data_IF_289934290137
#
_entry.id   IF_289934290137
#
_cell.length_a   1.000
_cell.length_b   1.000
_cell.length_c   1.000
_cell.angle_alpha   90.00
_cell.angle_beta   90.00
_cell.angle_gamma   90.00
#
_symmetry.space_group_name_H-M   'P 1'
#
loop_
_entity.id
_entity.type
_entity.pdbx_description
1 polymer ?
#
# COMPACT_ATOMS: atom_id res chain seq x y z
N UNK A 1 6.62 17.56 5.54
CA UNK A 1 5.58 17.99 6.67
C UNK A 1 4.60 17.61 5.22
N UNK A 2 3.78 16.73 4.75
CA UNK A 2 2.65 17.07 4.01
C UNK A 2 1.38 17.74 4.44
N UNK A 3 0.88 17.30 5.41
CA UNK A 3 -0.23 17.35 6.09
C UNK A 3 -0.65 18.79 6.86
N UNK A 4 -1.78 19.32 5.89
CA UNK A 4 -2.19 20.71 6.72
C UNK A 4 -2.32 20.70 8.59
N UNK A 5 -2.33 21.36 8.92
CA UNK A 5 -1.71 21.04 10.83
C UNK A 5 -3.37 21.18 10.81
N UNK A 6 -3.88 21.97 10.48
CA UNK A 6 -5.53 22.34 10.81
C UNK A 6 -6.39 21.64 10.49
N UNK A 7 -6.30 20.48 9.79
CA UNK A 7 -6.85 19.22 9.14
C UNK A 7 -7.62 18.37 9.98
N UNK A 8 -8.40 17.84 10.14
CA UNK A 8 -8.52 16.61 11.68
C UNK A 8 -8.59 14.95 10.78
N UNK A 9 -8.26 14.65 11.80
CA UNK A 9 -8.05 12.95 11.33
C UNK A 9 -9.31 12.16 11.75
N UNK A 10 -9.77 11.83 10.75
CA UNK A 10 -11.02 11.27 11.37
C UNK A 10 -10.49 9.36 11.40
N UNK A 11 -10.65 8.66 12.27
CA UNK A 11 -10.44 7.09 12.87
C UNK A 11 -11.64 6.71 12.85
N UNK A 12 -12.91 6.68 12.17
CA UNK A 12 -14.23 5.97 12.35
C UNK A 12 -14.07 4.73 11.78
N UNK A 13 -13.26 4.86 10.68
CA UNK A 13 -13.15 3.39 9.89
C UNK A 13 -11.72 2.91 9.85
N UNK A 14 -11.21 2.89 11.26
CA UNK A 14 -9.30 2.65 11.61
C UNK A 14 -9.95 1.75 12.74
N UNK A 15 -9.05 0.55 12.73
CA UNK A 15 -8.71 -0.26 13.70
C UNK A 15 -7.58 -0.54 14.18
N UNK A 16 -7.17 -0.76 15.45
CA UNK A 16 -5.41 -1.08 15.65
C UNK A 16 -5.36 -1.97 16.43
N UNK A 17 -4.90 -3.53 16.16
CA UNK A 17 -4.56 -4.37 16.85
C UNK A 17 -2.85 -4.53 17.25
N UNK A 18 -2.67 -4.75 17.88
CA UNK A 18 -0.94 -5.55 18.87
C UNK A 18 -1.30 -6.80 18.58
N UNK A 19 -0.40 -7.26 17.63
CA UNK A 19 -0.76 -8.72 17.72
C UNK A 19 1.09 -9.71 19.27
N UNK A 20 0.22 -10.46 19.25
CA UNK A 20 1.42 -11.10 20.20
C UNK A 20 2.80 -12.09 19.58
N UNK A 21 3.82 -10.97 20.04
CA UNK A 21 5.16 -10.93 19.87
C UNK A 21 5.39 -12.88 20.34
N UNK A 22 4.81 -13.82 19.80
CA UNK A 22 5.87 -15.10 19.92
C UNK A 22 7.49 -15.41 20.51
N UNK A 23 7.80 -15.63 21.32
CA UNK A 23 9.44 -15.65 21.61
C UNK A 23 9.79 -15.70 20.77
N UNK A 24 10.58 -14.55 20.22
CA UNK A 24 11.71 -15.18 19.07
C UNK A 24 12.81 -16.10 19.13
N UNK A 25 12.52 -16.74 18.88
CA UNK A 25 13.13 -18.02 17.95
C UNK A 25 13.51 -17.32 16.73
N UNK A 26 14.69 -16.76 16.30
CA UNK A 26 15.63 -16.76 14.99
C UNK A 26 15.28 -17.85 14.30
N UNK A 27 14.18 -17.76 13.46
CA UNK A 27 14.26 -19.00 12.07
C UNK A 27 15.29 -18.23 11.27
N UNK A 28 16.33 -18.83 10.95
CA UNK A 28 17.37 -18.45 9.84
C UNK A 28 16.63 -19.29 8.95
N UNK A 29 15.50 -18.55 8.28
CA UNK A 29 14.91 -18.89 7.02
C UNK A 29 16.01 -17.68 6.16
N UNK A 30 16.64 -18.96 5.09
CA UNK A 30 17.63 -18.05 4.26
C UNK A 30 16.24 -17.52 3.11
N UNK A 31 15.56 -16.61 3.64
CA UNK A 31 14.72 -15.93 3.50
C UNK A 31 14.72 -14.04 3.01
N UNK A 32 15.98 -13.98 2.32
CA UNK A 32 15.68 -12.90 1.87
C UNK A 32 14.84 -12.03 1.27
N UNK A 33 14.67 -10.92 0.57
CA UNK A 33 13.59 -10.60 -0.29
C UNK A 33 12.76 -10.84 -0.83
N UNK A 34 12.98 -12.42 -1.35
CA UNK A 34 11.66 -13.21 -1.61
C UNK A 34 11.03 -13.85 -1.30
N UNK A 35 10.80 -13.66 0.08
CA UNK A 35 9.82 -14.52 1.25
C UNK A 35 8.98 -13.31 1.10
N UNK A 36 8.69 -11.97 1.21
CA UNK A 36 8.10 -11.10 1.20
C UNK A 36 7.31 -11.09 -0.19
N UNK A 37 8.11 -11.32 -1.66
CA UNK A 37 6.68 -11.22 -2.70
C UNK A 37 6.49 -12.32 -2.82
N UNK A 38 6.32 -13.38 -2.49
CA UNK A 38 5.58 -14.79 -2.58
C UNK A 38 4.31 -14.85 -1.82
N UNK A 39 3.96 -14.19 -0.92
CA UNK A 39 3.24 -13.87 0.45
C UNK A 39 2.31 -12.98 -0.36
N UNK A 40 2.41 -11.76 -0.41
CA UNK A 40 1.57 -10.83 -1.98
C UNK A 40 1.11 -11.09 -3.00
N UNK A 41 2.23 -11.97 -3.66
CA UNK A 41 1.66 -12.79 -5.16
C UNK A 41 0.50 -14.01 -4.97
N UNK A 42 0.83 -14.77 -3.85
CA UNK A 42 -0.40 -15.76 -3.44
C UNK A 42 -1.68 -14.72 -3.03
N UNK A 43 -1.62 -13.90 -2.25
CA UNK A 43 -2.85 -12.99 -1.84
C UNK A 43 -3.81 -12.89 -3.40
N UNK A 44 -3.06 -12.27 -4.19
CA UNK A 44 -3.36 -11.77 -5.85
C UNK A 44 -3.75 -12.88 -6.90
N UNK A 45 -2.93 -13.93 -6.43
CA UNK A 45 -3.48 -15.11 -7.72
C UNK A 45 -4.38 -15.99 -6.84
N UNK A 46 -5.12 -15.74 -6.08
CA UNK A 46 -5.80 -16.72 -5.09
C UNK A 46 -5.43 -17.81 -4.57
N UNK A 47 -4.10 -17.82 -4.49
CA UNK A 47 -3.29 -19.10 -3.97
C UNK A 47 -3.37 -19.04 -2.65
N UNK A 48 -3.85 -19.60 -1.80
CA UNK A 48 -3.93 -19.84 -0.73
C UNK A 48 -2.52 -19.69 0.52
N UNK A 49 -2.21 -18.83 0.98
CA UNK A 49 -1.14 -18.54 1.63
C UNK A 49 -0.59 -19.52 2.19
N UNK A 50 -1.50 -20.39 3.21
CA UNK A 50 -0.84 -21.41 3.82
C UNK A 50 0.38 -22.49 3.20
N UNK A 51 -0.40 -22.42 1.47
CA UNK A 51 0.48 -23.64 0.88
C UNK A 51 1.74 -23.28 0.46
N UNK A 52 2.19 -22.04 0.94
CA UNK A 52 3.36 -21.69 0.52
C UNK A 52 4.59 -21.29 1.95
N UNK A 53 3.77 -20.72 2.72
CA UNK A 53 4.42 -21.22 4.15
C UNK A 53 4.22 -22.17 4.87
N UNK A 54 4.88 -22.52 5.59
CA UNK A 54 5.47 -23.89 6.74
C UNK A 54 4.27 -23.50 7.45
N UNK A 55 3.21 -24.14 8.05
CA UNK A 55 2.49 -24.61 8.67
C UNK A 55 3.27 -24.92 10.71
N UNK A 56 3.07 -23.25 11.17
CA UNK A 56 3.56 -23.34 12.22
C UNK A 56 2.74 -23.92 13.55
N UNK A 57 2.71 -25.27 13.80
CA UNK A 57 1.92 -25.02 15.49
C UNK A 57 1.60 -23.84 16.19
N UNK A 58 0.57 -23.88 17.06
CA UNK A 58 0.15 -22.78 17.66
C UNK A 58 0.67 -23.29 18.80
N UNK A 59 1.31 -22.41 19.57
CA UNK A 59 1.85 -22.45 20.55
C UNK A 59 0.72 -21.57 22.26
N UNK A 60 1.08 -21.79 22.99
CA UNK A 60 0.12 -21.35 24.00
C UNK A 60 -0.14 -19.69 23.59
N UNK A 61 -1.31 -19.38 23.87
CA UNK A 61 -1.46 -17.81 23.44
C UNK A 61 -1.03 -16.94 24.69
N UNK A 62 -0.09 -16.58 24.06
CA UNK A 62 0.70 -14.96 24.81
C UNK A 62 -0.28 -13.76 24.84
N UNK A 63 -0.11 -13.23 26.47
CA UNK A 63 -1.33 -11.89 26.19
C UNK A 63 -0.83 -11.07 25.00
N UNK A 64 -1.77 -10.71 24.87
CA UNK A 64 -2.21 -9.98 23.31
C UNK A 64 -1.51 -8.47 23.79
N UNK A 65 -0.69 -8.16 22.94
CA UNK A 65 -0.08 -6.38 23.41
C UNK A 65 -1.28 -5.81 22.69
N UNK A 66 -1.21 -4.28 23.25
CA UNK A 66 -2.18 -3.63 22.87
C UNK A 66 -1.92 -3.02 22.12
N UNK A 67 -2.95 -2.63 20.52
CA UNK A 67 -2.80 -2.21 19.45
C UNK A 67 -2.57 -0.45 19.88
N UNK A 68 -2.14 0.47 18.83
CA UNK A 68 -1.95 1.37 18.73
C UNK A 68 -3.19 2.61 19.31
N UNK A 69 -2.78 3.39 20.23
CA UNK A 69 -3.88 4.43 20.66
C UNK A 69 -4.47 5.33 19.48
N UNK A 70 -5.53 5.22 19.07
CA UNK A 70 -5.89 6.12 17.56
C UNK A 70 -6.38 7.13 18.74
N UNK A 71 -6.72 7.42 19.79
CA UNK A 71 -7.03 8.57 20.29
C UNK A 71 -5.88 9.72 20.12
N UNK A 72 -4.29 9.10 19.90
CA UNK A 72 -3.97 10.35 19.29
C UNK A 72 -4.01 10.88 18.06
N UNK A 73 -4.40 10.17 17.36
CA UNK A 73 -4.44 10.83 16.22
C UNK A 73 -5.47 11.70 16.21
N UNK A 74 -5.28 13.23 16.13
CA UNK A 74 -6.43 14.28 15.81
C UNK A 74 -6.47 15.22 14.47
N UNK A 75 -5.17 15.51 14.59
CA UNK A 75 -5.05 16.65 13.53
C UNK A 75 -4.02 15.94 12.20
N UNK A 76 -3.94 17.31 11.57
CA UNK A 76 -2.29 17.10 10.60
C UNK A 76 -1.05 17.16 11.01
N UNK A 77 -1.12 17.45 12.22
CA UNK A 77 0.10 17.91 13.13
C UNK A 77 0.30 16.68 13.43
N UNK A 78 -0.83 15.38 14.32
CA UNK A 78 -0.10 14.48 14.72
C UNK A 78 0.20 13.84 13.40
N UNK A 79 -0.37 13.51 12.23
CA UNK A 79 0.12 13.20 10.95
C UNK A 79 1.47 13.07 10.26
N UNK A 80 1.72 14.32 10.57
CA UNK A 80 3.15 14.61 10.47
C UNK A 80 4.29 13.95 10.81
N UNK A 81 4.15 14.10 12.69
CA UNK A 81 4.86 13.54 13.64
C UNK A 81 4.69 11.86 13.63
N UNK A 82 3.63 11.36 13.69
CA UNK A 82 2.85 9.84 14.13
C UNK A 82 2.68 8.96 12.51
N UNK A 83 3.71 8.14 12.22
CA UNK A 83 3.31 7.13 11.49
C UNK A 83 2.27 6.62 11.27
N UNK A 84 2.07 6.43 12.51
CA UNK A 84 0.57 5.47 12.60
C UNK A 84 -0.99 6.63 12.07
N UNK A 85 -1.01 7.77 12.80
CA UNK A 85 -1.59 9.00 12.16
C UNK A 85 -1.53 9.24 11.06
N UNK A 86 0.14 9.19 10.47
CA UNK A 86 0.01 9.41 8.72
C UNK A 86 -0.71 8.83 7.99
N UNK A 87 -0.92 7.12 8.28
CA UNK A 87 -1.30 6.35 7.68
C UNK A 87 -2.90 6.55 7.63
N UNK A 88 -3.71 6.66 8.94
CA UNK A 88 -4.85 7.14 9.31
C UNK A 88 -5.44 8.57 7.95
N UNK A 89 -4.62 9.90 8.11
CA UNK A 89 -4.74 11.03 7.95
C UNK A 89 -4.85 11.07 6.11
N UNK A 90 -4.00 9.80 5.71
CA UNK A 90 -3.55 10.00 4.06
C UNK A 90 -5.41 8.99 3.46
N UNK A 91 -5.47 7.56 4.41
CA UNK A 91 -6.44 7.48 4.02
C UNK A 91 -7.34 7.97 4.06
N UNK A 92 -8.10 8.94 4.91
CA UNK A 92 -9.03 10.23 4.70
C UNK A 92 -8.99 10.98 4.03
N UNK A 93 -7.34 11.39 3.11
CA UNK A 93 -7.27 12.03 1.99
C UNK A 93 -7.79 11.27 0.80
N UNK A 94 -7.63 10.68 0.70
CA UNK A 94 -7.80 8.80 -0.62
C UNK A 94 -9.25 9.30 -0.29
N UNK A 95 -9.87 9.09 0.41
CA UNK A 95 -11.13 8.92 0.58
C UNK A 95 -12.21 10.31 0.03
N UNK A 96 -11.49 11.19 0.44
CA UNK A 96 -12.21 12.70 0.59
C UNK A 96 -11.48 13.04 -1.64
N UNK A 97 -10.49 12.27 -2.02
CA UNK A 97 -10.49 12.41 -3.73
C UNK A 97 -11.29 11.58 -3.84
N UNK A 98 -11.36 10.50 -4.01
CA UNK A 98 -11.91 9.34 -4.82
C UNK A 98 -13.72 9.34 -4.38
N UNK A 99 -14.26 9.95 -3.59
CA UNK A 99 -15.73 10.57 -3.64
C UNK A 99 -15.64 11.30 -4.53
N UNK A 100 -15.46 12.22 -5.04
CA UNK A 100 -15.56 13.23 -6.32
C UNK A 100 -15.03 12.48 -7.18
N UNK A 101 -14.29 11.68 -7.48
CA UNK A 101 -13.77 10.98 -8.76
C UNK A 101 -14.86 9.77 -8.73
N UNK A 102 -14.79 9.00 -8.16
CA UNK A 102 -15.69 8.00 -8.67
C UNK A 102 -17.28 7.64 -7.65
N UNK A 103 -18.62 8.01 -8.81
CA UNK A 103 -19.92 7.58 -8.23
C UNK A 103 -19.42 6.52 -7.66
N UNK A 104 -20.25 6.77 -6.54
CA UNK A 104 -20.72 5.32 -5.72
C UNK A 104 -19.71 5.23 -4.66
N UNK A 105 -18.43 5.57 -4.58
CA UNK A 105 -17.51 5.31 -3.95
C UNK A 105 -17.88 5.01 -2.24
N UNK A 106 -17.20 4.00 -1.43
CA UNK A 106 -17.75 3.52 -0.45
C UNK A 106 -15.69 3.55 0.14
N UNK A 107 -16.30 3.93 1.53
CA UNK A 107 -14.64 3.74 1.92
C UNK A 107 -14.00 2.04 2.50
N UNK A 108 -12.82 2.33 2.13
CA UNK A 108 -12.44 1.08 2.97
C UNK A 108 -12.67 0.71 4.65
N UNK A 109 -12.28 -0.17 5.21
CA UNK A 109 -11.64 0.18 6.35
C UNK A 109 -10.08 0.06 6.19
N UNK A 110 -9.65 0.72 7.41
CA UNK A 110 -8.08 0.38 7.71
C UNK A 110 -7.63 -0.11 9.07
N UNK A 111 -6.70 -1.11 9.13
CA UNK A 111 -6.21 -1.66 9.52
C UNK A 111 -4.87 -1.41 9.73
N UNK A 112 -4.43 -1.18 11.22
CA UNK A 112 -3.50 -1.24 11.61
C UNK A 112 -2.92 -1.80 12.72
N UNK A 113 -1.81 -3.09 12.20
CA UNK A 113 -1.36 -4.29 13.16
C UNK A 113 0.13 -4.22 13.76
N UNK A 114 0.31 -5.40 13.88
CA UNK A 114 2.18 -5.49 14.43
C UNK A 114 2.14 -6.71 14.75
N UNK A 115 2.68 -7.38 13.66
CA UNK A 115 3.36 -8.59 14.31
C UNK A 115 2.71 -10.03 13.03
N UNK A 116 1.40 -10.21 13.34
CA UNK A 116 0.56 -11.07 12.82
C UNK A 116 -1.34 -10.51 13.10
N UNK A 117 -2.10 -10.71 11.56
CA UNK A 117 -3.28 -10.50 11.96
C UNK A 117 -4.04 -11.38 11.20
N UNK A 118 -5.02 -11.63 11.23
CA UNK A 118 -6.58 -12.65 10.81
C UNK A 118 -6.96 -11.56 10.07
N UNK A 119 -7.57 -12.06 8.43
CA UNK A 119 -7.90 -11.43 7.67
C UNK A 119 -9.29 -11.97 7.21
N UNK A 120 -10.12 -11.36 6.20
CA UNK A 120 -10.69 -11.69 5.23
C UNK A 120 -10.42 -12.96 4.14
N UNK A 121 -9.08 -12.16 3.90
CA UNK A 121 -7.86 -13.06 2.75
C UNK A 121 -7.47 -14.43 3.41
N UNK A 122 -7.53 -14.46 4.55
CA UNK A 122 -6.50 -15.53 5.44
C UNK A 122 -5.35 -14.78 6.63
N UNK A 123 -5.00 -15.69 7.06
CA UNK A 123 -3.90 -14.87 8.19
C UNK A 123 -2.62 -14.24 7.65
N UNK A 124 -2.71 -12.90 8.12
CA UNK A 124 -1.10 -12.81 7.75
C UNK A 124 -0.03 -11.94 8.72
N UNK A 125 0.96 -11.99 8.50
CA UNK A 125 2.25 -11.21 9.21
C UNK A 125 2.63 -10.35 8.90
N UNK A 126 3.52 -9.32 9.45
CA UNK A 126 4.43 -8.12 9.22
C UNK A 126 5.74 -8.27 8.00
N UNK A 127 5.33 -9.66 7.49
CA UNK A 127 6.68 -9.88 6.61
C UNK A 127 5.73 -9.72 5.13
N UNK A 128 4.28 -9.87 5.11
CA UNK A 128 3.48 -9.35 3.96
C UNK A 128 3.80 -8.21 3.21
N UNK A 129 4.29 -7.29 4.42
CA UNK A 129 3.69 -5.52 4.18
C UNK A 129 2.29 -5.68 4.06
N UNK A 130 2.17 -3.69 3.71
CA UNK A 130 1.06 -3.04 3.38
C UNK A 130 0.12 -3.99 2.38
N UNK A 131 -1.25 -4.55 2.17
CA UNK A 131 -1.75 -5.31 1.65
C UNK A 131 -3.54 -4.83 1.40
N UNK A 132 -4.01 -4.83 0.55
CA UNK A 132 -5.68 -4.54 0.54
C UNK A 132 -6.24 -6.39 0.50
N UNK A 133 -7.38 -6.25 1.04
CA UNK A 133 -8.03 -7.43 1.41
C UNK A 133 -9.36 -7.39 0.35
N UNK A 134 -9.73 -7.42 -0.84
CA UNK A 134 -10.86 -7.59 -1.09
C UNK A 134 -12.41 -8.00 -0.76
N UNK A 135 -11.79 -9.15 0.38
CA UNK A 135 -13.24 -10.12 0.92
C UNK A 135 -13.77 -9.30 2.00
N UNK A 136 -12.88 -8.45 2.63
CA UNK A 136 -12.96 -7.74 3.94
C UNK A 136 -13.14 -6.00 3.60
N UNK A 137 -12.72 -5.59 2.49
CA UNK A 137 -12.71 -4.39 1.76
C UNK A 137 -11.66 -3.61 3.35
N UNK A 138 -10.84 -4.48 3.56
CA UNK A 138 -9.84 -3.58 4.37
C UNK A 138 -8.27 -3.57 3.45
N UNK A 139 -8.12 -2.16 4.07
CA UNK A 139 -6.65 -1.98 3.34
C UNK A 139 -5.91 -2.32 5.02
N UNK A 140 -4.58 -3.20 5.09
CA UNK A 140 -3.98 -3.77 6.38
C UNK A 140 -2.41 -2.98 6.31
N UNK A 141 -1.98 -2.02 7.36
CA UNK A 141 -0.85 -1.53 7.58
C UNK A 141 -0.02 -2.34 9.01
N UNK A 142 1.16 -2.72 8.69
CA UNK A 142 2.07 -2.77 9.63
C UNK A 142 3.18 -1.70 9.19
N UNK A 143 3.41 -0.69 10.59
CA UNK A 143 3.87 0.27 10.35
C UNK A 143 5.37 0.58 10.02
N UNK A 144 5.75 -0.46 10.78
CA UNK A 144 7.38 -1.36 10.96
C UNK A 144 7.99 -1.41 9.14
N UNK A 145 6.86 -1.45 8.34
CA UNK A 145 7.32 -1.73 7.12
C UNK A 145 7.86 -0.29 6.25
N UNK A 146 7.25 0.40 6.73
CA UNK A 146 8.11 2.03 6.09
C UNK A 146 9.30 1.90 7.28
N UNK A 147 10.18 1.51 7.96
CA UNK A 147 11.60 1.59 8.18
C UNK A 147 12.34 0.46 7.29
N UNK A 148 11.46 -1.01 7.30
CA UNK A 148 12.06 -1.59 6.33
C UNK A 148 12.18 -1.53 4.97
N UNK A 149 11.04 -0.66 4.43
CA UNK A 149 10.91 0.21 2.98
C UNK A 149 12.41 0.92 2.73
N UNK A 150 12.49 1.73 3.79
CA UNK A 150 13.70 2.25 3.40
C UNK A 150 15.31 1.86 3.80
N UNK A 151 15.22 1.20 4.87
CA UNK A 151 16.07 0.23 5.18
C UNK A 151 16.64 -0.88 4.35
N UNK A 152 16.32 -1.59 3.64
CA UNK A 152 16.34 -2.64 3.00
C UNK A 152 16.08 -2.61 1.62
N UNK A 153 14.57 -2.10 1.36
CA UNK A 153 14.92 -1.48 -0.46
C UNK A 153 14.86 -0.04 -0.77
N UNK A 154 15.88 0.65 0.20
CA UNK A 154 16.25 1.93 -0.44
C UNK A 154 15.59 3.06 -0.67
N UNK A 155 14.05 3.04 -0.57
CA UNK A 155 12.90 3.99 -0.05
C UNK A 155 14.24 5.22 0.43
N UNK A 156 13.67 6.65 -0.14
CA UNK A 156 14.13 7.81 1.21
C UNK A 156 13.21 7.79 2.07
N UNK A 157 12.04 7.25 2.05
CA UNK A 157 11.58 7.52 3.84
C UNK A 157 10.71 8.44 4.06
N UNK A 158 10.73 9.44 3.11
CA UNK A 158 10.14 11.01 3.41
C UNK A 158 8.69 10.36 3.28
N UNK A 159 7.75 11.25 4.20
CA UNK A 159 6.38 11.57 4.42
C UNK A 159 5.30 11.14 2.89
N UNK A 160 5.56 11.55 1.79
CA UNK A 160 4.69 11.09 0.50
C UNK A 160 5.43 9.61 0.35
N UNK A 161 6.45 9.48 0.71
CA UNK A 161 6.88 7.52 -0.07
C UNK A 161 5.86 6.79 1.13
N UNK A 162 5.95 7.13 2.21
CA UNK A 162 4.85 6.39 2.90
C UNK A 162 3.13 6.69 2.64
N UNK A 163 3.30 7.81 1.83
CA UNK A 163 1.75 8.11 1.91
C UNK A 163 1.01 7.51 1.01
N UNK A 164 2.14 7.17 0.00
CA UNK A 164 2.12 6.81 -1.38
C UNK A 164 1.82 5.60 -1.37
N UNK A 165 2.05 4.51 -0.45
CA UNK A 165 2.46 3.02 -0.16
C UNK A 165 0.45 2.79 0.03
N UNK A 166 0.03 3.32 1.15
CA UNK A 166 -1.48 3.87 1.69
C UNK A 166 -2.40 4.10 0.39
N UNK A 167 -2.14 5.18 -0.69
CA UNK A 167 -2.43 5.62 -1.71
C UNK A 167 -2.92 4.23 -2.66
N UNK A 168 -1.50 3.44 -2.57
CA UNK A 168 -1.40 2.35 -3.69
C UNK A 168 -2.48 1.29 -3.27
N UNK A 169 -2.31 1.16 -1.75
CA UNK A 169 -3.27 0.14 -1.38
C UNK A 169 -4.99 0.44 -1.62
N UNK A 170 -5.45 1.84 -1.23
CA UNK A 170 -6.58 2.70 -1.70
C UNK A 170 -6.74 2.46 -3.05
N UNK A 171 -5.69 1.80 -4.17
CA UNK A 171 -6.03 1.99 -5.14
C UNK A 171 -6.60 0.76 -5.91
N UNK A 172 -5.93 -0.75 -4.59
CA UNK A 172 -6.73 -1.95 -4.86
C UNK A 172 -8.08 -1.80 -4.49
N UNK A 173 -8.51 -0.92 -3.76
CA UNK A 173 -9.82 -0.67 -3.28
C UNK A 173 -11.04 -0.06 -4.19
N UNK A 174 -10.15 1.01 -4.93
CA UNK A 174 -11.09 1.42 -6.05
C UNK A 174 -10.67 0.27 -7.61
N UNK A 175 -9.92 -0.79 -7.75
CA UNK A 175 -10.18 -1.11 -8.51
C UNK A 175 -11.48 -2.58 -8.07
N UNK A 176 -11.81 -2.85 -6.98
CA UNK A 176 -12.59 -3.86 -6.51
C UNK A 176 -13.90 -3.27 -6.58
N UNK A 177 -14.09 -1.94 -6.36
CA UNK A 177 -15.10 -1.33 -6.47
C UNK A 177 -15.55 -1.41 -7.60
N UNK A 178 -14.78 -0.95 -9.08
CA UNK A 178 -14.64 -1.21 -10.33
C UNK A 178 -15.28 -2.06 -10.71
N UNK A 179 -14.80 -3.79 -10.31
CA UNK A 179 -15.08 -4.91 -10.23
C UNK A 179 -13.61 -5.38 -11.58
N UNK A 180 -12.54 -5.55 -11.55
CA UNK A 180 -11.51 -5.02 -12.26
C UNK A 180 -10.57 -5.34 -11.28
N UNK A 181 -10.55 -5.39 -9.76
CA UNK A 181 -9.50 -6.42 -9.56
C UNK A 181 -8.99 -7.74 -9.90
N UNK A 182 -10.08 -8.73 -9.84
CA UNK A 182 -10.35 -10.31 -10.24
C UNK A 182 -9.76 -10.32 -11.72
N UNK A 183 -9.49 -9.48 -12.64
CA UNK A 183 -7.94 -9.39 -13.13
C UNK A 183 -6.88 -9.78 -13.79
N UNK A 184 -6.59 -9.51 -12.49
CA UNK A 184 -5.10 -10.24 -11.88
C UNK A 184 -4.80 -11.87 -11.98
N UNK A 185 -5.62 -11.98 -11.47
CA UNK A 185 -5.55 -13.67 -11.58
C UNK A 185 -5.71 -14.67 -12.97
N UNK A 186 -6.17 -13.42 -14.15
CA UNK A 186 -6.59 -13.94 -15.49
C UNK A 186 -5.66 -13.75 -16.45
N UNK A 187 -4.78 -14.36 -17.10
CA UNK A 187 -4.08 -13.99 -18.27
C UNK A 187 -2.35 -14.76 -18.55
N UNK A 188 -1.78 -13.81 -18.81
CA UNK A 188 -0.15 -13.86 -19.33
C UNK A 188 0.24 -13.59 -17.63
N UNK A 189 1.45 -14.13 -16.91
CA UNK A 189 2.53 -13.48 -16.13
C UNK A 189 3.70 -12.58 -16.81
N UNK A 190 4.55 -12.29 -15.57
CA UNK A 190 5.31 -11.32 -16.53
C UNK A 190 5.19 -9.86 -16.98
N UNK A 191 6.28 -9.07 -17.20
CA UNK A 191 6.48 -7.82 -17.44
C UNK A 191 5.25 -7.51 -17.89
N UNK A 192 4.63 -7.83 -18.60
CA UNK A 192 3.01 -7.49 -19.30
C UNK A 192 2.10 -8.11 -19.10
N UNK A 193 2.22 -8.45 -17.90
CA UNK A 193 0.81 -9.85 -16.99
C UNK A 193 -0.13 -9.19 -16.56
N UNK A 194 -1.31 -9.61 -16.26
CA UNK A 194 -2.44 -8.91 -15.59
C UNK A 194 -2.08 -8.71 -14.38
N UNK A 195 -1.35 -9.05 -13.36
CA UNK A 195 -0.65 -9.19 -12.26
C UNK A 195 -0.10 -7.55 -12.17
N UNK A 196 0.85 -7.71 -13.10
CA UNK A 196 1.50 -6.37 -13.76
C UNK A 196 0.95 -4.89 -13.77
N UNK A 197 -0.35 -5.44 -14.56
CA UNK A 197 -1.61 -4.25 -15.17
C UNK A 197 -2.32 -3.82 -13.81
N UNK A 198 -2.54 -5.15 -12.85
CA UNK A 198 -3.07 -4.28 -11.92
C UNK A 198 -2.58 -3.41 -11.16
N UNK A 199 -1.18 -3.92 -10.78
CA UNK A 199 -0.40 -2.93 -9.68
C UNK A 199 -0.38 -1.58 -10.28
N UNK A 200 0.11 -1.63 -11.70
CA UNK A 200 0.60 -0.12 -12.37
C UNK A 200 -0.88 0.80 -12.51
N UNK A 201 -1.75 -0.18 -12.53
CA UNK A 201 -3.15 0.66 -12.11
C UNK A 201 -2.94 1.39 -10.90
N UNK A 202 -2.66 0.31 -9.62
CA UNK A 202 -3.00 1.09 -8.22
C UNK A 202 -1.72 2.35 -7.92
N UNK A 203 -0.54 2.14 -8.91
CA UNK A 203 0.34 3.39 -8.91
C UNK A 203 -0.01 4.44 -9.55
N UNK A 204 -1.05 4.32 -10.04
CA UNK A 204 -2.06 5.46 -10.95
C UNK A 204 -2.57 5.95 -10.66
N UNK A 205 -3.32 5.13 -10.43
CA UNK A 205 -4.45 6.17 -9.06
C UNK A 205 -4.15 6.56 -7.91
N UNK A 206 -2.69 5.88 -7.23
CA UNK A 206 -2.41 6.63 -6.21
C UNK A 206 -1.32 8.07 -6.50
N UNK A 207 -1.12 7.88 -7.79
CA UNK A 207 -0.53 9.22 -8.94
C UNK A 207 -2.21 10.28 -8.46
N UNK A 208 -2.93 9.80 -9.28
CA UNK A 208 -4.14 10.60 -9.28
C UNK A 208 -4.69 11.49 -7.96
N UNK A 209 -4.53 10.46 -6.98
CA UNK A 209 -4.88 11.12 -5.79
C UNK A 209 -3.94 12.21 -4.98
N UNK A 210 -2.33 11.98 -5.33
CA UNK A 210 -1.41 12.92 -5.15
C UNK A 210 -1.81 14.66 -6.05
N UNK A 211 -2.18 14.54 -7.59
CA UNK A 211 -2.61 15.42 -8.36
C UNK A 211 -3.92 16.45 -7.30
N UNK A 212 -4.81 15.67 -6.40
CA UNK A 212 -5.37 16.31 -5.93
C UNK A 212 -5.57 16.54 -4.54
N UNK A 213 -4.66 15.53 -3.84
CA UNK A 213 -4.65 15.68 -2.70
C UNK A 213 -4.46 16.97 -1.73
N UNK A 214 -3.57 17.68 -2.25
CA UNK A 214 -3.43 19.27 -2.50
C UNK A 214 -4.53 20.52 -1.90
N UNK A 215 -5.78 20.14 -3.32
CA UNK A 215 -6.74 21.10 -3.34
C UNK A 215 -8.19 20.47 -2.60
N UNK A 216 -8.36 18.86 -2.81
CA UNK A 216 -9.37 18.46 -2.04
C UNK A 216 -9.17 19.24 -0.54
N UNK A 217 -10.74 19.38 -0.40
CA UNK A 217 -10.78 20.39 0.83
C UNK A 217 -11.65 19.18 2.00
N UNK A 218 -11.49 19.15 3.40
CA UNK A 218 -12.06 18.24 4.24
C UNK A 218 -13.39 18.68 3.82
N UNK A 219 -14.83 18.17 4.15
CA UNK A 219 -16.31 18.98 4.45
C UNK A 219 -16.04 19.72 5.35
N UNK A 220 -15.23 18.93 6.96
CA UNK A 220 -15.83 18.82 8.14
C UNK A 220 -15.00 20.62 8.76
N UNK A 221 -14.01 20.49 8.14
CA UNK A 221 -12.91 21.81 8.19
C UNK A 221 -12.62 22.92 7.30
N UNK A 222 -13.05 22.42 6.08
CA UNK A 222 -12.95 23.34 5.08
C UNK A 222 -11.40 23.24 4.28
N UNK A 223 -10.28 22.96 5.26
CA UNK A 223 -8.90 23.14 4.95
C UNK A 223 -8.85 21.84 3.90
N UNK A 224 -7.49 22.10 2.82
CA UNK A 224 -7.67 21.52 2.49
C UNK A 224 -6.36 20.04 2.92
N UNK A 225 -6.22 18.83 2.59
CA UNK A 225 -5.51 17.95 3.59
C UNK A 225 -4.14 17.86 3.45
N UNK A 226 -3.82 17.99 2.27
CA UNK A 226 -2.17 18.20 2.24
C UNK A 226 -2.10 19.90 1.89
N UNK A 227 -1.06 19.94 2.42
CA UNK A 227 0.20 21.47 1.65
C UNK A 227 0.43 21.26 0.45
N UNK A 228 1.06 21.78 -0.94
CA UNK A 228 1.31 22.01 -1.91
C UNK A 228 2.03 21.11 -1.77
N UNK A 229 2.24 19.87 -3.01
CA UNK A 229 3.58 19.21 -3.35
C UNK A 229 4.48 19.81 -3.72
N UNK A 230 5.27 19.74 -3.32
CA UNK A 230 7.13 20.09 -3.68
C UNK A 230 7.93 19.32 -4.54
N UNK A 231 8.54 19.17 -5.64
CA UNK A 231 9.52 18.52 -6.19
C UNK A 231 9.95 17.44 -5.21
N UNK A 232 10.57 17.40 -4.18
CA UNK A 232 11.34 16.60 -3.28
C UNK A 232 9.63 15.49 -2.85
N UNK A 233 8.96 16.20 -2.18
CA UNK A 233 7.44 15.19 -1.75
C UNK A 233 7.29 14.18 -2.92
N UNK A 234 7.65 14.62 -4.54
CA UNK A 234 6.87 14.05 -5.74
C UNK A 234 8.53 13.12 -5.58
N UNK A 235 9.55 13.29 -5.84
CA UNK A 235 10.71 12.47 -5.69
C UNK A 235 10.88 11.44 -4.47
N UNK A 236 10.32 12.58 -3.32
CA UNK A 236 9.74 11.18 -2.38
C UNK A 236 8.59 9.57 -2.67
N UNK A 237 7.79 10.12 -3.42
CA UNK A 237 6.48 9.15 -4.15
C UNK A 237 7.72 8.33 -5.36
N UNK A 238 8.12 8.81 -5.78
CA UNK A 238 8.56 7.96 -7.11
C UNK A 238 9.70 6.99 -6.65
N UNK A 239 11.09 7.57 -5.82
CA UNK A 239 12.01 6.52 -5.14
C UNK A 239 10.45 5.46 -4.38
N UNK A 240 9.76 5.38 -3.66
CA UNK A 240 8.96 4.44 -2.49
C UNK A 240 8.48 3.36 -3.61
N UNK A 241 7.89 3.82 -5.05
CA UNK A 241 7.46 3.50 -6.28
C UNK A 241 8.36 2.48 -7.07
N UNK A 242 9.57 3.27 -7.06
CA UNK A 242 10.67 2.51 -7.76
C UNK A 242 11.61 1.08 -6.65
N UNK A 243 11.28 1.73 -5.12
CA UNK A 243 12.01 0.59 -4.53
C UNK A 243 11.55 -0.63 -4.75
N UNK A 244 10.10 -1.17 -4.56
CA UNK A 244 9.17 -1.96 -4.47
C UNK A 244 9.14 -2.69 -6.17
N UNK A 245 10.06 -2.60 -6.74
CA UNK A 245 10.13 -2.78 -8.51
C UNK A 245 10.47 -4.22 -8.71
N UNK A 246 10.07 -5.19 -8.83
CA UNK A 246 10.62 -6.53 -9.23
C UNK A 246 11.96 -6.50 -9.54
N UNK A 247 12.30 -5.83 -10.82
CA UNK A 247 13.91 -5.63 -11.19
C UNK A 247 14.90 -5.61 -9.83
N UNK A 248 14.18 -4.49 -9.05
CA UNK A 248 15.13 -4.06 -7.94
C UNK A 248 15.47 -4.83 -7.03
N UNK A 249 14.09 -5.76 -6.59
CA UNK A 249 13.93 -6.83 -6.02
C UNK A 249 14.98 -8.13 -6.43
N UNK A 250 14.58 -8.15 -7.12
CA UNK A 250 15.75 -9.08 -7.84
C UNK A 250 17.17 -9.46 -7.90
N UNK A 251 17.19 -8.07 -8.27
CA UNK A 251 17.97 -7.91 -8.29
C UNK A 251 19.89 -8.07 -7.20
N UNK A 252 18.71 -7.02 -6.27
CA UNK A 252 18.92 -7.20 -4.58
C UNK A 252 18.84 -8.71 -4.21
N UNK A 253 18.40 -9.56 -4.26
CA UNK A 253 17.82 -10.72 -4.31
C UNK A 253 18.82 -11.69 -4.25
N UNK A 254 19.03 -11.87 -5.67
CA UNK A 254 19.81 -12.71 -6.91
C UNK A 254 20.93 -12.17 -7.05
N UNK A 255 21.00 -11.23 -7.40
CA UNK A 255 21.67 -10.40 -8.65
C UNK A 255 21.58 -10.93 -9.55
N UNK A 256 19.87 -11.25 -10.40
CA UNK A 256 19.46 -11.41 -11.53
C UNK A 256 18.46 -10.74 -11.38
N UNK A 257 17.86 -10.34 -12.87
CA UNK A 257 16.42 -10.14 -12.98
C UNK A 257 15.79 -10.87 -14.21
N UNK A 258 14.55 -11.04 -14.02
CA UNK A 258 13.60 -12.80 -14.90
C UNK A 258 12.18 -11.77 -14.93
N UNK A 259 12.31 -10.94 -16.08
CA UNK A 259 10.99 -10.01 -16.28
C UNK A 259 9.40 -11.11 -16.16
N UNK A 260 10.01 -12.49 -16.85
CA UNK A 260 8.80 -13.01 -16.96
C UNK A 260 8.07 -13.61 -15.97
N UNK A 261 8.44 -13.49 -14.38
CA UNK A 261 8.40 -13.86 -13.53
C UNK A 261 8.02 -12.70 -12.42
N UNK A 262 7.77 -11.77 -13.02
CA UNK A 262 7.24 -10.28 -12.22
C UNK A 262 5.70 -10.34 -12.38
N UNK A 263 5.41 -9.70 -11.28
CA UNK A 263 4.08 -9.70 -10.46
C UNK A 263 3.76 -8.09 -10.02
N UNK A 264 4.75 -7.55 -10.03
CA UNK A 264 4.35 -5.72 -9.72
C UNK A 264 4.84 -5.14 -10.78
N UNK A 265 5.99 -5.32 -11.25
CA UNK A 265 6.32 -4.56 -12.45
C UNK A 265 7.69 -4.50 -12.33
N UNK A 266 8.43 -3.35 -13.34
CA UNK A 266 9.66 -2.47 -12.97
C UNK A 266 9.74 -1.41 -12.22
N UNK A 267 10.93 -0.92 -11.68
CA UNK A 267 10.48 0.25 -10.99
C UNK A 267 10.73 1.29 -12.04
N UNK A 268 11.18 1.66 -12.98
CA UNK A 268 10.38 2.36 -14.44
C UNK A 268 9.01 2.71 -14.21
N UNK A 269 8.30 1.28 -14.50
CA UNK A 269 6.98 0.94 -15.02
C UNK A 269 6.16 1.84 -14.47
N UNK A 270 6.37 1.20 -12.61
CA UNK A 270 5.70 1.84 -11.34
C UNK A 270 6.03 3.22 -11.38
N UNK A 271 6.99 3.96 -11.59
CA UNK A 271 7.39 5.39 -12.07
C UNK A 271 6.55 6.32 -12.87
N UNK A 272 6.51 5.43 -14.07
CA UNK A 272 5.75 5.72 -15.17
C UNK A 272 3.98 6.15 -15.35
N UNK A 273 3.57 4.94 -14.34
CA UNK A 273 2.67 5.17 -14.17
C UNK A 273 1.83 6.15 -13.21
N UNK A 274 2.40 5.81 -11.83
CA UNK A 274 2.31 7.13 -11.15
C UNK A 274 2.32 8.23 -11.39
N UNK A 275 3.68 8.77 -12.25
CA UNK A 275 3.87 10.28 -12.90
C UNK A 275 2.63 10.16 -13.73
N UNK A 276 1.94 9.04 -14.29
CA UNK A 276 0.51 9.52 -15.31
C UNK A 276 -0.30 10.05 -14.71
N UNK A 277 -0.91 9.47 -13.47
CA UNK A 277 -1.78 9.74 -12.88
C UNK A 277 -1.59 11.18 -11.98
N UNK A 278 -0.38 11.24 -11.41
CA UNK A 278 -0.26 13.43 -10.78
C UNK A 278 -0.36 13.91 -11.91
N UNK A 279 0.01 13.89 -13.30
CA UNK A 279 0.40 14.79 -14.26
C UNK A 279 -1.40 15.04 -14.19
N UNK A 280 -2.04 13.83 -15.09
CA UNK A 280 -3.15 14.21 -15.59
C UNK A 280 -4.26 14.41 -14.70
N UNK A 281 -4.66 14.05 -12.94
CA UNK A 281 -5.51 13.86 -12.65
C UNK A 281 -6.69 12.71 -12.97
N UNK A 282 -6.65 12.56 -14.13
CA UNK A 282 -7.59 11.50 -14.79
C UNK A 282 -7.44 10.00 -14.61
N UNK A 283 -8.48 9.62 -13.80
CA UNK A 283 -8.56 8.01 -13.82
C UNK A 283 -8.96 7.29 -14.84
N UNK A 284 -9.12 7.95 -16.20
CA UNK A 284 -9.50 7.17 -17.74
C UNK A 284 -8.02 7.07 -18.01
N UNK A 285 -6.76 7.43 -17.50
CA UNK A 285 -5.71 7.64 -18.00
C UNK A 285 -4.88 6.67 -17.63
N UNK A 286 -5.55 5.74 -16.46
CA UNK A 286 -4.81 5.24 -15.15
C UNK A 286 -5.29 3.08 -16.39
N UNK A 287 -5.97 3.03 -17.34
CA UNK A 287 -6.34 2.18 -18.47
C UNK A 287 -4.96 1.32 -18.94
N UNK A 288 -4.53 0.51 -17.88
CA UNK A 288 -3.42 -0.49 -17.91
C UNK A 288 -3.40 -1.80 -18.55
N UNK A 289 -4.56 -2.17 -18.82
CA UNK A 289 -4.92 -3.47 -19.27
C UNK A 289 -5.39 -3.08 -21.08
N UNK A 290 -5.84 -1.88 -21.52
CA UNK A 290 -5.92 -1.71 -22.48
C UNK A 290 -4.47 -0.94 -22.98
N UNK A 291 -3.53 -0.52 -22.51
CA UNK A 291 -2.07 0.20 -22.78
C UNK A 291 -0.98 -1.30 -23.90
N UNK A 292 -0.88 -0.49 -24.86
CA UNK A 292 -0.08 -1.91 -25.14
C UNK A 292 1.31 -1.43 -24.76
N UNK A 293 1.62 -0.99 -24.26
CA UNK A 293 3.55 -0.72 -23.61
C UNK A 293 3.26 -0.19 -21.93
N UNK A 294 3.56 -0.77 -21.59
CA UNK A 294 3.61 -0.36 -20.44
C UNK A 294 4.34 0.74 -19.71
N UNK A 295 5.75 0.65 -20.65
CA UNK A 295 7.05 1.29 -20.01
C UNK A 295 8.26 0.20 -19.84
#
# INVERSE_FOLDING_TARGET
MTFNEGMQIDTSTTSSSGGGRGPGRGIAVGGGLGGLLIVVVALFLGVDPSSVIPQQQAGPQTAETPGFDLSQCKTGADANEIVQCRVVATGNSVDGVWQQLLPGYTRPKVSLFSGSVDTGCGPATSDVGPFYCPVDQTAYFDTDFFEILKTQFGSSGGPLAQEYVVAHEFGHHVQNLEGVLGRAQQGAQGANGNGVRTELQADCYAGVWAHFAAITKQESTGVPFLQPLTDKDIADALSAASSVGDDRIQESATGRVNPESWTHGSSEQRQKWFTTGYQTGDPAQCDTFSARDLG
#
